data_IF_597344068224
#
_entry.id   IF_597344068224
#
_cell.length_a   1.000
_cell.length_b   1.000
_cell.length_c   1.000
_cell.angle_alpha   90.00
_cell.angle_beta   90.00
_cell.angle_gamma   90.00
#
_symmetry.space_group_name_H-M   'P 1'
#
loop_
_entity.id
_entity.type
_entity.pdbx_description
1 polymer ?
#
# COMPACT_ATOMS: atom_id res chain seq x y z
N UNK A 1 12.80 16.11 -1.24
CA UNK A 1 13.76 14.92 0.06
C UNK A 1 12.22 14.41 0.52
N UNK A 2 12.22 13.45 -0.07
CA UNK A 2 10.92 12.51 1.23
C UNK A 2 11.24 12.52 2.44
N UNK A 3 11.43 13.20 4.05
CA UNK A 3 11.25 12.41 5.42
C UNK A 3 10.75 11.21 4.97
N UNK A 4 11.82 10.32 4.87
CA UNK A 4 11.44 8.92 5.14
C UNK A 4 11.01 8.59 6.87
N UNK A 5 9.77 8.79 6.80
CA UNK A 5 9.04 8.45 8.45
C UNK A 5 9.16 7.08 7.98
N UNK A 6 10.09 6.27 8.23
CA UNK A 6 9.96 4.92 9.04
C UNK A 6 8.96 4.46 9.81
N UNK A 7 8.00 3.46 9.36
CA UNK A 7 7.42 2.57 10.12
C UNK A 7 7.55 3.00 11.81
N UNK A 8 6.65 3.56 12.79
CA UNK A 8 7.27 3.85 13.75
C UNK A 8 6.52 2.31 14.29
N UNK A 9 7.67 1.71 15.06
CA UNK A 9 7.10 0.40 16.04
C UNK A 9 6.90 1.11 16.49
N UNK A 10 5.10 0.33 16.64
CA UNK A 10 4.12 0.20 18.09
C UNK A 10 4.78 0.41 19.36
N UNK A 11 4.99 1.33 20.13
CA UNK A 11 5.69 1.60 21.35
C UNK A 11 7.13 2.67 21.52
N UNK A 12 7.15 3.12 20.50
CA UNK A 12 8.12 4.67 20.17
C UNK A 12 9.76 3.98 20.01
N UNK A 13 9.99 2.77 19.63
CA UNK A 13 10.99 1.98 19.18
C UNK A 13 11.58 2.98 17.77
N UNK A 14 12.77 2.78 17.50
CA UNK A 14 13.44 2.95 15.88
C UNK A 14 13.71 2.06 15.26
N UNK A 15 13.26 2.02 14.07
CA UNK A 15 13.58 0.93 12.91
C UNK A 15 14.85 0.25 13.17
N UNK A 16 15.21 -0.38 13.42
CA UNK A 16 16.50 -1.14 13.45
C UNK A 16 16.97 -1.42 11.96
N UNK A 17 16.17 -1.71 10.86
CA UNK A 17 16.12 -2.16 9.51
C UNK A 17 15.19 -1.49 8.68
N UNK A 18 15.72 -1.14 7.21
CA UNK A 18 14.65 -1.27 6.42
C UNK A 18 15.27 -2.38 5.21
N UNK A 19 13.83 -2.88 4.60
CA UNK A 19 14.18 -3.63 3.42
C UNK A 19 13.68 -2.85 2.15
N UNK A 20 14.32 -2.82 1.05
CA UNK A 20 13.93 -2.16 -0.46
C UNK A 20 13.38 -3.28 -1.26
N UNK A 21 12.15 -3.12 -1.11
CA UNK A 21 11.55 -4.80 -2.44
C UNK A 21 10.85 -4.12 -3.59
N UNK A 22 11.32 -4.57 -4.63
CA UNK A 22 10.76 -4.35 -6.35
C UNK A 22 9.21 -3.88 -5.73
N UNK A 23 8.93 -2.79 -6.73
CA UNK A 23 7.19 -2.53 -6.46
C UNK A 23 6.65 -3.43 -7.37
N UNK A 24 5.09 -3.80 -6.88
CA UNK A 24 4.81 -4.70 -7.42
C UNK A 24 3.74 -4.03 -8.49
N UNK A 25 4.36 -4.71 -10.04
CA UNK A 25 3.44 -3.98 -11.22
C UNK A 25 1.83 -3.95 -11.14
N UNK A 26 1.50 -3.08 -11.67
CA UNK A 26 -0.19 -3.09 -11.87
C UNK A 26 -0.80 -4.35 -11.88
N UNK A 27 -0.39 -5.11 -12.91
CA UNK A 27 -0.91 -6.11 -13.59
C UNK A 27 -0.72 -7.07 -12.61
N UNK A 28 0.52 -7.72 -11.97
CA UNK A 28 0.15 -8.69 -10.59
C UNK A 28 -1.40 -7.97 -9.47
N UNK A 29 -0.95 -7.01 -9.27
CA UNK A 29 -2.24 -6.47 -8.40
C UNK A 29 -3.55 -6.82 -9.48
N UNK A 30 -3.68 -6.62 -10.89
CA UNK A 30 -4.97 -7.07 -11.54
C UNK A 30 -5.74 -8.71 -11.08
N UNK A 31 -4.36 -9.33 -11.50
CA UNK A 31 -4.14 -10.69 -11.51
C UNK A 31 -4.58 -11.45 -10.53
N UNK A 32 -4.07 -11.01 -9.26
CA UNK A 32 -4.28 -11.29 -7.74
C UNK A 32 -5.94 -11.34 -7.68
N UNK A 33 -6.21 -9.54 -7.75
CA UNK A 33 -7.41 -9.14 -7.52
C UNK A 33 -8.79 -10.35 -8.49
N UNK A 34 -8.76 -10.59 -9.61
CA UNK A 34 -9.45 -11.36 -10.55
C UNK A 34 -9.39 -12.88 -9.95
N UNK A 35 -8.24 -13.24 -9.58
CA UNK A 35 -8.15 -14.61 -9.17
C UNK A 35 -8.82 -14.88 -7.20
N UNK A 36 -8.96 -13.54 -6.87
CA UNK A 36 -9.82 -13.56 -5.80
C UNK A 36 -9.00 -14.09 -4.23
N UNK A 37 -7.62 -14.15 -4.79
CA UNK A 37 -6.65 -14.01 -3.89
C UNK A 37 -6.22 -12.73 -3.06
N UNK A 38 -5.45 -12.35 -2.33
CA UNK A 38 -5.40 -11.48 -0.83
C UNK A 38 -3.90 -11.30 -1.40
N UNK A 39 -3.60 -9.79 -1.41
CA UNK A 39 -2.19 -9.34 -1.43
C UNK A 39 -1.35 -9.69 0.06
N UNK A 40 -0.11 -9.40 0.28
CA UNK A 40 0.40 -9.39 1.84
C UNK A 40 0.03 -7.92 2.39
N UNK A 41 0.36 -7.83 3.26
CA UNK A 41 -0.40 -6.32 3.91
C UNK A 41 1.12 -5.38 3.68
N UNK A 42 0.50 -3.84 3.25
CA UNK A 42 1.84 -2.69 2.51
C UNK A 42 2.31 -3.36 1.68
N UNK A 43 2.23 -3.97 0.72
CA UNK A 43 2.48 -4.48 -0.49
C UNK A 43 2.59 -3.94 -1.53
N UNK A 44 1.46 -2.89 -1.66
CA UNK A 44 1.54 -1.76 -2.58
C UNK A 44 1.02 -0.48 -2.61
N UNK A 45 1.79 0.54 -2.70
CA UNK A 45 1.51 2.26 -2.05
C UNK A 45 0.98 2.55 -3.48
N UNK A 46 -0.54 3.33 -3.56
CA UNK A 46 -1.04 3.74 -4.33
C UNK A 46 -0.61 5.52 -4.41
N UNK A 47 -0.49 6.18 -5.18
CA UNK A 47 -0.08 7.25 -5.37
C UNK A 47 -1.05 7.64 -6.71
N UNK A 48 -1.84 8.78 -6.26
CA UNK A 48 -2.18 9.39 -5.02
C UNK A 48 -3.26 8.47 -4.51
N UNK A 49 -3.52 8.72 -2.91
CA UNK A 49 -3.86 8.16 -2.42
C UNK A 49 -5.42 7.33 -2.43
N UNK A 50 -5.77 6.58 -3.07
CA UNK A 50 -7.18 6.12 -3.72
C UNK A 50 -8.70 6.96 -3.06
N UNK A 51 -8.72 7.38 -1.56
CA UNK A 51 -9.02 7.83 -1.42
C UNK A 51 -9.73 9.29 -1.69
N UNK A 52 -8.13 9.89 -2.33
CA UNK A 52 -8.18 11.28 -2.69
C UNK A 52 -9.06 11.89 -4.05
N UNK A 53 -9.68 10.65 -4.14
CA UNK A 53 -10.87 10.70 -5.90
C UNK A 53 -12.32 9.92 -5.23
N UNK A 54 -12.16 9.27 -4.04
CA UNK A 54 -13.27 8.35 -4.28
C UNK A 54 -14.96 9.13 -3.76
N UNK A 55 -15.21 8.97 -4.34
CA UNK A 55 -16.94 9.21 -4.89
C UNK A 55 -17.84 7.99 -4.52
N UNK A 56 -18.74 7.82 -3.99
CA UNK A 56 -19.81 7.00 -3.68
C UNK A 56 -21.00 7.09 -4.35
N UNK A 57 -21.03 6.43 -5.25
CA UNK A 57 -22.68 6.51 -6.21
C UNK A 57 -23.72 5.72 -5.13
N UNK A 58 -24.47 6.25 -4.39
CA UNK A 58 -25.79 5.46 -3.61
C UNK A 58 -26.45 5.05 -4.67
N UNK A 59 -26.22 3.68 -4.96
CA UNK A 59 -27.40 3.13 -5.84
C UNK A 59 -28.71 2.58 -4.72
N UNK A 60 -30.12 3.86 -5.52
CA UNK A 60 -31.33 3.31 -4.98
C UNK A 60 -31.93 2.26 -4.40
#
# INVERSE_FOLDING_TARGET
>A
KGKETGSSIAGGGRPQLAIIVRPTPLEAVRDISRAGELMPQKSTFFYPKLATGLWINPLA
#
